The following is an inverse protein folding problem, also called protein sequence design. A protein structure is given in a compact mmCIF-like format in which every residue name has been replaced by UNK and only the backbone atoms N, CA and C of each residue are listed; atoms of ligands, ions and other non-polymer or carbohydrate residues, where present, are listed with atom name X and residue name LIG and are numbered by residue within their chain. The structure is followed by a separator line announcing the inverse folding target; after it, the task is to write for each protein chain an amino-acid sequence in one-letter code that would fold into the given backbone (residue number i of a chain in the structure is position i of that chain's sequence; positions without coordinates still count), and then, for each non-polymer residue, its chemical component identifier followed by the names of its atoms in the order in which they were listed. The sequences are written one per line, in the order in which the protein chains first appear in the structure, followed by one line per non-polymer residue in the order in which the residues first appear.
data_IF_137230850284
#
_entry.id   IF_137230850284
#
_cell.length_a   1.000
_cell.length_b   1.000
_cell.length_c   1.000
_cell.angle_alpha   90.00
_cell.angle_beta   90.00
_cell.angle_gamma   90.00
#
_symmetry.space_group_name_H-M   'P 1'
#
loop_
_entity.id
_entity.type
_entity.pdbx_description
1 polymer ?
#
# COMPACT_ATOMS: atom_id res chain seq x y z
N UNK A 1 78.67 32.29 27.22
CA UNK A 1 79.33 30.85 26.96
C UNK A 1 79.13 30.14 25.65
N UNK A 2 79.73 30.12 25.06
CA UNK A 2 79.26 28.84 23.81
C UNK A 2 80.00 27.61 23.98
N UNK A 3 78.59 26.84 23.46
CA UNK A 3 78.73 25.49 24.11
C UNK A 3 79.85 24.80 23.23
N UNK A 4 80.57 23.83 23.87
CA UNK A 4 81.73 23.53 23.52
C UNK A 4 81.41 22.35 22.52
N UNK A 5 82.12 21.84 21.41
CA UNK A 5 81.95 20.84 20.18
C UNK A 5 81.19 19.61 20.66
N UNK A 6 81.61 19.17 21.67
CA UNK A 6 81.52 18.29 22.25
C UNK A 6 79.46 17.81 23.22
N UNK A 7 79.52 19.21 23.57
CA UNK A 7 77.96 19.74 24.20
C UNK A 7 77.30 19.63 22.87
N UNK A 8 77.48 19.89 21.71
CA UNK A 8 77.06 20.32 20.71
C UNK A 8 76.82 18.71 20.20
N UNK A 9 77.68 18.26 19.98
CA UNK A 9 77.60 16.55 19.38
C UNK A 9 76.70 15.73 20.26
N UNK A 10 76.95 15.92 21.64
CA UNK A 10 75.71 15.32 22.30
C UNK A 10 74.41 15.66 22.16
N UNK A 11 74.03 16.96 22.01
CA UNK A 11 72.14 17.55 21.60
C UNK A 11 72.26 17.21 20.55
N UNK A 12 73.07 17.00 19.64
CA UNK A 12 72.78 16.45 18.41
C UNK A 12 72.14 14.70 17.81
N UNK A 13 72.70 13.55 18.62
CA UNK A 13 72.39 12.89 18.90
C UNK A 13 71.13 12.37 19.51
N UNK A 14 70.80 13.61 20.74
CA UNK A 14 69.84 13.28 21.25
C UNK A 14 68.80 14.01 20.28
N UNK A 15 68.70 14.59 19.74
CA UNK A 15 67.66 15.62 18.78
C UNK A 15 67.28 14.48 17.25
N UNK A 16 68.05 14.07 17.11
CA UNK A 16 68.53 12.97 15.99
C UNK A 16 67.82 11.78 16.63
N UNK A 17 68.28 11.18 17.64
CA UNK A 17 67.17 9.89 18.53
C UNK A 17 65.72 10.33 18.71
N UNK A 18 65.18 11.40 18.92
CA UNK A 18 64.03 12.47 19.27
C UNK A 18 62.98 12.37 17.60
N UNK A 19 63.81 12.68 16.86
CA UNK A 19 63.31 12.98 15.72
C UNK A 19 63.02 11.55 14.95
N UNK A 20 63.55 10.79 15.08
CA UNK A 20 63.40 9.16 14.79
C UNK A 20 61.89 8.49 15.57
N UNK A 21 62.36 8.79 16.76
CA UNK A 21 61.29 8.20 17.36
C UNK A 21 59.84 9.24 17.00
N UNK A 22 59.77 10.63 16.63
CA UNK A 22 58.72 11.14 16.20
C UNK A 22 57.97 10.75 14.92
N UNK A 23 59.14 10.45 13.86
CA UNK A 23 59.31 9.88 12.45
C UNK A 23 58.44 8.55 12.83
N UNK A 24 58.64 7.77 13.47
CA UNK A 24 58.14 6.16 13.60
C UNK A 24 56.53 6.87 14.58
N UNK A 25 56.43 7.83 15.23
CA UNK A 25 54.99 7.46 15.54
C UNK A 25 54.01 8.39 14.23
N UNK A 26 54.50 9.16 14.03
CA UNK A 26 53.68 9.61 12.71
C UNK A 26 53.35 8.89 11.54
N UNK A 27 54.64 7.99 11.30
CA UNK A 27 54.22 6.87 9.67
C UNK A 27 52.82 5.75 10.65
N UNK A 28 53.31 5.87 11.96
CA UNK A 28 52.03 5.17 12.79
C UNK A 28 50.79 5.77 12.67
N UNK A 29 50.66 6.54 12.95
CA UNK A 29 49.45 7.67 12.68
C UNK A 29 48.86 7.95 11.73
N UNK A 30 49.82 8.07 10.67
CA UNK A 30 49.81 8.40 9.10
C UNK A 30 48.84 6.75 8.49
N UNK A 31 49.67 5.91 9.25
CA UNK A 31 49.13 4.42 9.04
C UNK A 31 47.58 4.09 9.65
N UNK A 32 47.23 4.46 10.61
CA UNK A 32 45.84 4.52 11.42
C UNK A 32 45.16 5.43 10.31
N UNK A 33 45.18 6.58 9.99
CA UNK A 33 44.48 7.50 9.55
C UNK A 33 43.98 7.38 8.18
N UNK A 34 45.12 6.44 7.14
CA UNK A 34 44.65 6.21 5.95
C UNK A 34 44.19 4.94 5.80
N UNK A 35 43.79 4.32 7.15
CA UNK A 35 42.90 2.90 6.52
C UNK A 35 41.05 3.95 6.30
N UNK A 36 40.80 3.37 5.05
CA UNK A 36 39.22 3.32 4.88
C UNK A 36 38.68 2.25 4.40
N UNK A 37 37.51 2.19 4.02
CA UNK A 37 36.68 1.17 3.43
C UNK A 37 37.48 0.56 2.57
N UNK A 38 37.92 0.87 1.47
CA UNK A 38 38.69 0.53 0.58
C UNK A 38 39.49 -0.37 0.91
N UNK A 39 40.46 -0.15 1.57
CA UNK A 39 41.50 -0.79 2.23
C UNK A 39 41.92 -2.35 2.99
N UNK A 40 40.44 -2.05 3.83
CA UNK A 40 40.29 -2.56 4.80
C UNK A 40 39.28 -3.68 5.04
N UNK A 41 39.40 -4.98 4.44
CA UNK A 41 38.18 -5.96 4.73
C UNK A 41 36.84 -5.72 5.49
N UNK A 42 37.03 -4.24 6.37
CA UNK A 42 35.94 -3.84 6.91
C UNK A 42 34.70 -3.13 5.51
N UNK A 43 33.38 -3.86 6.39
CA UNK A 43 32.01 -3.67 5.33
C UNK A 43 31.75 -1.46 5.42
N UNK A 44 31.33 -1.36 4.10
CA UNK A 44 31.30 0.15 4.07
C UNK A 44 30.00 0.94 5.02
N UNK A 45 29.39 -0.12 6.03
CA UNK A 45 28.91 0.11 6.69
C UNK A 45 29.59 0.92 8.42
N UNK A 46 30.73 0.65 8.40
CA UNK A 46 31.34 0.92 9.38
C UNK A 46 31.76 2.39 9.62
N UNK A 47 31.91 2.95 8.16
CA UNK A 47 32.22 4.23 8.17
C UNK A 47 31.35 5.21 9.19
N UNK A 48 31.65 5.71 10.15
CA UNK A 48 31.21 6.66 10.74
C UNK A 48 31.12 8.41 10.53
N UNK A 49 30.01 9.11 9.77
CA UNK A 49 30.17 10.28 9.40
C UNK A 49 30.79 10.95 10.72
N UNK A 50 31.36 11.50 10.82
CA UNK A 50 32.37 13.03 11.42
C UNK A 50 31.44 13.93 12.41
N UNK A 51 30.75 13.93 11.83
CA UNK A 51 29.89 15.13 12.37
C UNK A 51 28.33 14.48 12.88
N UNK A 52 28.09 13.58 13.22
CA UNK A 52 27.04 12.46 13.93
C UNK A 52 27.07 12.91 15.49
N UNK A 53 25.86 13.97 16.27
CA UNK A 53 25.73 13.97 17.47
C UNK A 53 25.77 12.49 17.74
N UNK A 54 26.11 11.79 19.23
CA UNK A 54 25.88 10.83 19.87
C UNK A 54 24.42 10.34 20.06
N UNK A 55 24.32 9.10 19.33
CA UNK A 55 22.92 8.44 19.18
C UNK A 55 21.96 8.80 20.41
N UNK A 56 21.19 9.46 20.42
CA UNK A 56 20.17 10.02 21.68
C UNK A 56 19.49 8.81 22.30
N UNK A 57 19.62 8.31 23.54
CA UNK A 57 19.09 7.44 24.26
C UNK A 57 17.89 6.92 23.60
N UNK A 58 17.36 6.08 22.64
CA UNK A 58 15.84 6.09 22.27
C UNK A 58 14.83 5.66 23.31
N UNK A 59 14.42 6.84 23.65
CA UNK A 59 13.39 6.42 25.21
C UNK A 59 12.72 4.98 24.75
N UNK A 60 12.65 4.07 25.51
CA UNK A 60 11.76 2.89 25.32
C UNK A 60 10.35 3.23 24.93
N UNK A 61 10.40 3.01 23.64
CA UNK A 61 8.91 3.03 23.05
C UNK A 61 7.85 1.98 24.56
N UNK A 62 6.28 2.63 24.88
CA UNK A 62 5.96 2.52 25.53
C UNK A 62 5.41 0.94 25.02
N UNK A 63 5.33 0.11 26.02
CA UNK A 63 4.29 -0.78 25.66
C UNK A 63 3.09 -1.01 25.22
N UNK A 64 2.90 -1.23 24.30
CA UNK A 64 1.38 -1.41 23.47
C UNK A 64 0.63 -2.81 24.39
N UNK A 65 -0.05 -2.81 25.07
CA UNK A 65 -0.87 -4.19 24.82
C UNK A 65 -1.28 -4.72 23.57
N UNK A 66 -1.19 -5.63 23.22
CA UNK A 66 -1.58 -6.33 22.11
C UNK A 66 -2.55 -6.22 21.91
N UNK A 67 -3.22 -5.59 20.74
CA UNK A 67 -4.83 -5.59 20.10
C UNK A 67 -4.84 -7.13 19.82
N UNK A 68 -5.81 -7.57 20.43
CA UNK A 68 -5.79 -8.90 20.33
C UNK A 68 -7.10 -9.15 19.00
N UNK A 69 -7.12 -9.88 17.76
CA UNK A 69 -8.22 -10.05 16.80
C UNK A 69 -9.63 -9.84 17.62
N UNK A 70 -10.74 -9.04 17.50
CA UNK A 70 -11.49 -9.39 18.17
C UNK A 70 -12.90 -10.53 16.75
N UNK A 71 -13.43 -11.07 17.71
CA UNK A 71 -14.23 -12.29 16.86
C UNK A 71 -15.36 -11.34 16.46
N UNK A 72 -15.59 -11.86 15.15
CA UNK A 72 -16.76 -11.48 14.23
C UNK A 72 -18.00 -11.86 14.78
N UNK A 73 -19.03 -11.13 15.26
CA UNK A 73 -20.38 -11.88 16.64
C UNK A 73 -20.97 -12.77 15.26
N UNK A 74 -21.68 -13.62 16.33
CA UNK A 74 -22.26 -14.89 16.03
C UNK A 74 -23.11 -15.13 14.42
N UNK A 75 -23.81 -13.43 14.60
CA UNK A 75 -23.99 -13.50 13.02
C UNK A 75 -23.92 -13.31 11.84
N UNK A 76 -22.15 -13.33 11.95
CA UNK A 76 -21.63 -13.44 10.87
C UNK A 76 -21.07 -14.75 10.14
N UNK A 77 -21.06 -15.76 11.18
CA UNK A 77 -20.53 -16.95 11.41
C UNK A 77 -21.37 -17.77 10.30
N UNK A 78 -20.80 -18.18 9.28
CA UNK A 78 -21.65 -18.61 8.26
C UNK A 78 -21.76 -20.36 8.39
N UNK A 79 -20.65 -20.68 9.10
CA UNK A 79 -20.38 -22.02 9.86
C UNK A 79 -19.33 -22.37 11.03
N UNK A 80 -20.31 -23.37 11.55
CA UNK A 80 -19.88 -23.46 12.91
C UNK A 80 -19.33 -25.09 12.96
N UNK A 81 -18.05 -25.75 13.53
CA UNK A 81 -17.66 -26.97 13.87
C UNK A 81 -16.71 -26.34 15.19
N UNK A 82 -17.45 -27.55 15.96
CA UNK A 82 -16.95 -27.52 17.23
C UNK A 82 -16.00 -29.14 17.47
N UNK A 83 -14.92 -28.98 18.20
CA UNK A 83 -13.90 -30.17 18.37
C UNK A 83 -13.59 -30.37 18.91
N UNK A 84 -13.76 -31.52 19.55
CA UNK A 84 -13.39 -31.93 20.98
C UNK A 84 -12.45 -33.17 20.98
N UNK A 85 -11.34 -33.62 22.01
CA UNK A 85 -10.57 -35.02 22.27
C UNK A 85 -11.61 -35.93 23.09
N UNK A 86 -12.21 -37.07 21.74
CA UNK A 86 -12.85 -37.87 22.97
C UNK A 86 -11.95 -38.30 23.81
N UNK A 87 -10.70 -38.99 23.54
CA UNK A 87 -9.91 -40.28 24.05
C UNK A 87 -8.46 -39.31 24.87
N UNK A 88 -8.30 -39.27 25.88
CA UNK A 88 -6.82 -39.22 26.54
C UNK A 88 -5.69 -39.70 25.48
N UNK A 89 -4.67 -38.89 25.17
CA UNK A 89 -3.71 -39.67 24.19
C UNK A 89 -2.42 -40.18 25.08
N UNK A 90 -2.65 -40.23 26.16
CA UNK A 90 -1.73 -40.81 27.34
C UNK A 90 -2.29 -41.77 27.74
N UNK A 91 -3.91 -42.32 28.84
CA UNK A 91 -3.99 -43.32 29.22
C UNK A 91 -5.09 -44.13 28.72
N UNK A 92 -5.30 -43.41 27.53
CA UNK A 92 -6.73 -43.73 26.75
C UNK A 92 -8.02 -44.05 27.42
N UNK A 93 -7.98 -43.37 28.33
CA UNK A 93 -9.20 -43.29 28.84
C UNK A 93 -10.48 -41.66 28.02
N UNK A 94 -11.53 -42.21 28.18
CA UNK A 94 -12.20 -41.33 28.27
C UNK A 94 -12.74 -39.75 28.42
N UNK A 95 -12.22 -38.50 27.53
CA UNK A 95 -12.22 -37.11 28.40
C UNK A 95 -13.70 -37.19 28.45
N UNK A 96 -13.92 -36.30 30.00
CA UNK A 96 -15.29 -35.12 29.67
C UNK A 96 -14.81 -33.85 29.15
N UNK A 97 -15.78 -33.44 28.66
CA UNK A 97 -16.10 -32.13 28.03
C UNK A 97 -15.98 -31.01 29.15
N UNK A 98 -15.50 -29.92 29.25
CA UNK A 98 -15.46 -28.90 30.00
C UNK A 98 -16.31 -27.72 29.34
N UNK A 99 -16.30 -26.34 30.08
CA UNK A 99 -17.47 -25.70 29.70
C UNK A 99 -16.41 -24.21 28.82
N UNK A 100 -14.65 -24.69 29.12
CA UNK A 100 -13.96 -23.67 28.67
C UNK A 100 -13.42 -23.96 27.07
N UNK A 101 -14.61 -23.02 26.57
CA UNK A 101 -14.71 -23.04 25.17
C UNK A 101 -13.62 -22.15 24.34
N UNK A 102 -12.12 -22.14 23.73
CA UNK A 102 -11.75 -21.01 23.01
C UNK A 102 -12.19 -20.95 21.75
N UNK A 103 -12.97 -19.81 21.66
CA UNK A 103 -13.17 -19.79 19.80
C UNK A 103 -11.94 -19.16 18.91
N UNK A 104 -12.21 -19.94 17.37
CA UNK A 104 -11.47 -19.43 16.75
C UNK A 104 -12.17 -19.01 15.61
N UNK A 105 -11.69 -18.21 14.44
CA UNK A 105 -12.41 -17.68 13.47
C UNK A 105 -11.87 -18.03 12.06
N UNK A 106 -11.86 -18.88 11.40
CA UNK A 106 -10.95 -18.63 9.92
C UNK A 106 -12.15 -17.89 9.24
N UNK A 107 -11.27 -16.95 8.11
CA UNK A 107 -12.12 -15.89 7.48
C UNK A 107 -11.71 -16.54 5.49
N UNK A 108 -12.04 -17.01 4.74
CA UNK A 108 -12.25 -17.40 3.31
C UNK A 108 -12.78 -16.21 2.80
N UNK A 109 -12.36 -16.63 1.32
CA UNK A 109 -13.02 -15.64 0.32
C UNK A 109 -14.07 -17.03 -0.01
N UNK A 110 -15.24 -16.57 -0.57
CA UNK A 110 -15.97 -17.78 -0.98
C UNK A 110 -15.83 -18.48 -2.55
N UNK A 111 -16.59 -19.41 -3.05
CA UNK A 111 -16.42 -19.62 -4.50
C UNK A 111 -17.46 -18.14 -4.99
N UNK A 112 -16.49 -17.86 -5.92
CA UNK A 112 -16.76 -16.48 -6.49
C UNK A 112 -17.49 -17.06 -8.07
N UNK A 113 -18.81 -16.51 -8.41
CA UNK A 113 -19.39 -17.07 -9.35
C UNK A 113 -20.29 -16.03 -10.28
N UNK A 114 -20.27 -16.03 -11.31
CA UNK A 114 -20.82 -14.51 -11.58
C UNK A 114 -22.23 -14.61 -11.94
N UNK A 115 -23.06 -13.92 -11.66
CA UNK A 115 -24.45 -13.48 -11.48
C UNK A 115 -24.82 -12.81 -12.88
N UNK A 116 -25.64 -14.11 -13.62
CA UNK A 116 -25.94 -13.43 -15.10
C UNK A 116 -27.54 -13.64 -15.10
N UNK A 117 -27.65 -12.89 -15.64
CA UNK A 117 -29.34 -12.47 -15.95
C UNK A 117 -29.74 -11.96 -17.71
N UNK A 118 -30.26 -13.18 -17.99
CA UNK A 118 -31.12 -13.16 -19.41
C UNK A 118 -32.57 -12.83 -19.52
N UNK A 119 -32.43 -11.49 -20.28
CA UNK A 119 -33.52 -11.10 -20.82
C UNK A 119 -33.90 -11.71 -22.17
N UNK A 120 -35.26 -11.92 -22.07
CA UNK A 120 -35.58 -12.51 -23.84
C UNK A 120 -36.72 -11.59 -24.41
N UNK A 121 -36.46 -11.05 -25.36
CA UNK A 121 -37.48 -10.07 -26.09
C UNK A 121 -38.33 -10.35 -27.10
N UNK A 122 -39.40 -10.97 -26.88
CA UNK A 122 -40.24 -11.64 -27.50
C UNK A 122 -40.90 -10.75 -28.58
N UNK A 123 -40.87 -10.70 -30.03
CA UNK A 123 -41.44 -10.26 -30.93
C UNK A 123 -43.34 -11.01 -30.61
N UNK A 124 -43.73 -9.56 -30.59
CA UNK A 124 -45.25 -9.98 -30.52
C UNK A 124 -45.96 -9.36 -32.25
N UNK A 125 -46.61 -10.53 -32.57
CA UNK A 125 -47.41 -9.87 -33.75
C UNK A 125 -48.92 -9.67 -33.52
N UNK A 126 -49.99 -8.43 -34.16
CA UNK A 126 -51.24 -8.76 -33.80
C UNK A 126 -51.87 -9.21 -34.96
N UNK A 127 -52.64 -10.14 -34.43
CA UNK A 127 -53.01 -10.92 -35.55
C UNK A 127 -54.43 -10.13 -36.66
N UNK A 128 -55.03 -8.51 -36.05
CA UNK A 128 -55.57 -7.82 -36.99
C UNK A 128 -54.83 -7.27 -38.18
N UNK A 129 -53.50 -6.34 -37.69
CA UNK A 129 -52.94 -5.52 -38.48
C UNK A 129 -51.73 -6.48 -39.25
N UNK A 130 -51.16 -7.30 -38.58
CA UNK A 130 -49.81 -7.65 -38.90
C UNK A 130 -48.77 -7.09 -38.30
N UNK A 131 -48.97 -5.99 -37.37
CA UNK A 131 -47.66 -5.45 -37.00
C UNK A 131 -47.00 -6.19 -35.78
N UNK A 132 -45.76 -6.19 -36.12
CA UNK A 132 -44.98 -7.06 -35.06
C UNK A 132 -44.45 -5.70 -33.78
N UNK A 133 -44.34 -6.16 -32.46
CA UNK A 133 -44.18 -5.10 -32.00
C UNK A 133 -43.69 -6.20 -30.48
N UNK A 134 -42.11 -5.17 -30.49
CA UNK A 134 -40.86 -5.92 -28.97
C UNK A 134 -40.95 -4.82 -27.92
N UNK A 135 -40.45 -5.77 -26.83
CA UNK A 135 -40.80 -4.99 -25.88
C UNK A 135 -39.14 -4.27 -25.81
N UNK A 136 -38.83 -3.41 -25.55
CA UNK A 136 -37.69 -2.25 -25.43
C UNK A 136 -36.94 -2.44 -24.03
N UNK A 137 -35.51 -3.02 -24.00
CA UNK A 137 -34.53 -3.18 -22.70
C UNK A 137 -34.77 -1.69 -22.03
N UNK A 138 -34.79 -1.92 -20.89
CA UNK A 138 -35.12 -0.09 -19.83
C UNK A 138 -33.38 0.39 -20.17
N UNK A 139 -33.07 1.17 -19.53
CA UNK A 139 -31.88 2.07 -19.71
C UNK A 139 -30.45 1.39 -19.18
N UNK A 140 -30.91 0.68 -17.93
CA UNK A 140 -30.01 0.14 -17.26
C UNK A 140 -29.49 -1.36 -17.50
N UNK A 141 -30.72 -2.14 -18.64
CA UNK A 141 -30.79 -3.70 -18.73
C UNK A 141 -29.54 -3.53 -20.20
N UNK A 142 -29.67 -2.17 -20.76
CA UNK A 142 -28.63 -2.03 -22.17
C UNK A 142 -27.12 -2.57 -21.81
N UNK A 143 -26.84 -2.56 -20.62
CA UNK A 143 -25.54 -2.59 -20.44
C UNK A 143 -24.89 -4.04 -20.09
N UNK A 144 -24.14 -4.53 -20.76
CA UNK A 144 -23.36 -5.97 -20.11
C UNK A 144 -23.07 -6.18 -18.85
N UNK A 145 -22.50 -4.88 -18.38
CA UNK A 145 -22.51 -5.14 -16.75
C UNK A 145 -23.17 -4.76 -15.87
N UNK A 146 -23.71 -5.08 -15.03
CA UNK A 146 -24.86 -4.82 -13.45
C UNK A 146 -23.85 -3.89 -12.88
N UNK A 147 -24.59 -2.65 -12.25
CA UNK A 147 -24.32 -1.40 -11.40
C UNK A 147 -23.24 -1.55 -10.43
N UNK A 148 -23.34 -2.98 -9.81
CA UNK A 148 -22.65 -3.44 -8.51
C UNK A 148 -21.13 -3.93 -9.23
N UNK A 149 -20.66 -4.67 -10.20
CA UNK A 149 -19.52 -5.17 -10.87
C UNK A 149 -19.37 -3.28 -12.00
N UNK A 150 -19.87 -3.09 -12.42
CA UNK A 150 -19.68 -1.67 -12.52
C UNK A 150 -18.83 -0.78 -11.63
N UNK A 151 -19.41 -0.54 -10.36
CA UNK A 151 -18.73 -0.09 -9.14
C UNK A 151 -17.69 -0.22 -8.36
N UNK A 152 -17.66 -1.86 -8.84
CA UNK A 152 -16.49 -2.41 -8.39
C UNK A 152 -14.91 -2.50 -9.02
N UNK A 153 -15.63 -1.94 -10.83
CA UNK A 153 -14.62 -1.54 -11.13
C UNK A 153 -13.84 -0.24 -11.48
N UNK A 154 -15.00 0.64 -11.10
CA UNK A 154 -14.39 2.02 -10.72
C UNK A 154 -13.69 2.13 -9.41
N UNK A 155 -14.28 1.51 -8.68
CA UNK A 155 -13.72 1.67 -7.26
C UNK A 155 -11.90 1.16 -7.39
N UNK A 156 -11.96 0.03 -8.34
CA UNK A 156 -10.22 -0.48 -8.82
C UNK A 156 -9.50 0.87 -9.33
N UNK A 157 -10.10 1.12 -10.57
CA UNK A 157 -9.77 2.57 -11.31
C UNK A 157 -9.36 3.73 -10.52
N UNK A 158 -10.76 3.89 -9.42
CA UNK A 158 -10.20 5.26 -9.06
C UNK A 158 -9.87 5.26 -7.36
N UNK A 159 -10.08 4.77 -6.48
CA UNK A 159 -9.83 4.76 -5.05
C UNK A 159 -8.33 3.84 -5.52
N UNK A 160 -8.51 2.43 -5.88
CA UNK A 160 -7.07 1.83 -5.69
C UNK A 160 -5.82 1.88 -7.33
N UNK A 161 -6.29 3.10 -7.97
CA UNK A 161 -5.29 3.52 -9.01
C UNK A 161 -5.14 2.86 -10.19
N UNK A 162 -5.80 1.26 -10.27
CA UNK A 162 -5.41 0.30 -11.27
C UNK A 162 -5.52 0.64 -12.00
N UNK A 163 -4.11 0.25 -13.33
CA UNK A 163 -5.05 0.41 -14.69
C UNK A 163 -5.38 -0.33 -15.05
N UNK A 164 -5.76 -0.46 -16.51
CA UNK A 164 -7.35 -1.17 -17.10
C UNK A 164 -6.86 -2.52 -17.57
N UNK A 165 -5.30 -2.28 -17.96
CA UNK A 165 -5.12 -4.06 -17.91
C UNK A 165 -5.10 -4.63 -16.74
N UNK A 166 -4.74 -4.88 -15.71
CA UNK A 166 -4.42 -4.47 -14.15
C UNK A 166 -6.14 -5.17 -13.55
N UNK A 167 -6.76 -4.50 -13.91
CA UNK A 167 -8.63 -3.98 -13.78
C UNK A 167 -9.08 -5.18 -14.75
N UNK A 168 -8.82 -5.72 -15.66
CA UNK A 168 -9.12 -6.56 -16.54
C UNK A 168 -8.65 -7.90 -16.46
N UNK A 169 -7.46 -8.09 -16.23
CA UNK A 169 -6.55 -9.65 -15.75
C UNK A 169 -7.40 -9.65 -14.37
N UNK A 170 -7.55 -9.06 -13.01
CA UNK A 170 -8.43 -9.20 -11.92
C UNK A 170 -9.78 -9.74 -12.18
N UNK A 171 -10.45 -9.19 -12.79
CA UNK A 171 -12.08 -9.46 -13.16
C UNK A 171 -11.89 -11.16 -13.67
N UNK A 172 -10.77 -11.13 -14.76
CA UNK A 172 -10.90 -12.47 -15.42
C UNK A 172 -10.35 -13.82 -14.48
N UNK A 173 -9.24 -13.00 -13.36
CA UNK A 173 -9.06 -14.02 -12.54
C UNK A 173 -10.37 -14.05 -11.41
N UNK A 174 -10.80 -13.41 -11.13
CA UNK A 174 -11.75 -14.27 -10.28
C UNK A 174 -12.90 -14.71 -10.80
N UNK A 175 -13.48 -14.30 -11.81
CA UNK A 175 -14.55 -14.87 -12.88
C UNK A 175 -14.45 -15.34 -14.05
N UNK A 176 -13.82 -16.29 -14.15
CA UNK A 176 -12.72 -16.78 -15.74
C UNK A 176 -13.80 -16.77 -16.70
N UNK A 177 -15.48 -17.03 -16.49
CA UNK A 177 -16.01 -16.75 -17.90
C UNK A 177 -16.31 -15.04 -18.17
N UNK A 178 -15.69 -14.36 -17.53
CA UNK A 178 -16.34 -12.89 -17.57
C UNK A 178 -14.82 -12.49 -18.44
N UNK A 179 -14.81 -12.15 -19.53
CA UNK A 179 -13.90 -11.73 -20.54
C UNK A 179 -14.40 -10.16 -21.23
N UNK A 180 -13.75 -9.63 -20.68
CA UNK A 180 -13.41 -8.01 -20.43
C UNK A 180 -12.74 -7.04 -21.47
N UNK A 181 -13.20 -6.26 -22.46
CA UNK A 181 -11.76 -5.48 -23.38
C UNK A 181 -11.72 -4.50 -23.10
N UNK A 182 -10.50 -3.85 -23.34
CA UNK A 182 -9.94 -2.45 -22.30
C UNK A 182 -10.81 -1.43 -23.00
N UNK A 183 -11.30 -1.40 -24.05
CA UNK A 183 -12.54 -0.42 -24.46
C UNK A 183 -14.06 -0.80 -23.30
N UNK A 184 -14.34 -1.24 -23.10
CA UNK A 184 -15.39 -1.60 -21.90
C UNK A 184 -15.05 -0.92 -21.02
N UNK A 185 -13.87 -1.52 -19.97
CA UNK A 185 -13.41 -0.69 -18.97
C UNK A 185 -13.26 0.67 -19.50
N UNK A 186 -13.32 1.16 -20.25
CA UNK A 186 -12.76 2.78 -20.46
C UNK A 186 -14.50 2.91 -20.90
N UNK A 187 -15.48 2.57 -21.38
CA UNK A 187 -16.49 3.22 -21.07
C UNK A 187 -16.94 2.86 -20.04
N UNK A 188 -17.09 2.18 -18.90
CA UNK A 188 -17.26 2.17 -18.09
C UNK A 188 -16.86 3.17 -16.90
N UNK A 189 -15.68 3.19 -17.05
CA UNK A 189 -15.18 4.56 -16.48
C UNK A 189 -15.63 6.13 -17.15
N UNK A 190 -15.74 6.17 -18.11
CA UNK A 190 -16.89 7.26 -19.18
C UNK A 190 -18.13 7.94 -18.19
N UNK A 191 -18.91 6.59 -18.32
CA UNK A 191 -20.28 6.23 -17.69
C UNK A 191 -20.10 6.79 -16.13
N UNK A 192 -19.22 6.56 -15.12
CA UNK A 192 -18.96 6.92 -14.06
C UNK A 192 -18.81 8.14 -13.56
N UNK A 193 -17.80 8.59 -14.58
CA UNK A 193 -17.40 10.13 -14.70
C UNK A 193 -18.81 10.77 -15.42
N UNK A 194 -19.60 10.80 -16.07
CA UNK A 194 -20.92 11.37 -16.12
C UNK A 194 -21.34 11.26 -15.05
N UNK A 195 -21.64 10.54 -14.37
CA UNK A 195 -22.99 9.86 -13.24
C UNK A 195 -22.31 11.03 -12.09
N UNK A 196 -21.39 11.18 -12.09
CA UNK A 196 -20.18 11.54 -10.68
C UNK A 196 -19.95 12.94 -11.20
N UNK A 197 -20.40 13.91 -11.95
CA UNK A 197 -20.19 15.35 -12.72
C UNK A 197 -21.32 16.19 -11.50
N UNK A 198 -22.35 16.01 -11.63
CA UNK A 198 -23.23 16.56 -10.90
C UNK A 198 -22.86 16.49 -9.19
N UNK A 199 -22.81 15.32 -8.56
CA UNK A 199 -22.06 15.64 -6.89
C UNK A 199 -20.99 15.97 -7.02
N UNK A 200 -19.99 16.48 -7.90
CA UNK A 200 -18.60 16.39 -8.16
C UNK A 200 -18.79 18.36 -8.34
N UNK A 201 -19.95 18.72 -8.95
CA UNK A 201 -20.39 20.45 -9.06
C UNK A 201 -20.79 20.70 -7.57
N UNK A 202 -21.47 20.37 -6.90
CA UNK A 202 -22.09 20.65 -5.68
C UNK A 202 -21.24 20.46 -4.27
N UNK A 203 -20.27 19.64 -4.37
CA UNK A 203 -19.08 19.37 -3.48
C UNK A 203 -18.27 20.94 -3.79
N UNK A 204 -18.18 21.12 -4.96
CA UNK A 204 -16.95 21.82 -5.60
C UNK A 204 -17.62 23.75 -4.41
N UNK A 205 -19.22 23.49 -5.26
CA UNK A 205 -19.99 25.00 -5.01
C UNK A 205 -19.69 24.99 -3.49
N UNK A 206 -20.09 24.16 -2.74
CA UNK A 206 -20.05 24.11 -1.24
C UNK A 206 -18.89 24.29 -0.56
N UNK A 207 -17.65 23.43 -1.21
CA UNK A 207 -16.42 24.43 -0.70
C UNK A 207 -16.09 25.82 -1.10
N UNK A 208 -16.42 26.01 -2.38
CA UNK A 208 -16.27 27.90 -3.00
C UNK A 208 -17.30 28.48 -2.23
N UNK A 209 -18.41 28.07 -1.61
CA UNK A 209 -19.33 29.21 -0.88
C UNK A 209 -18.97 28.58 0.57
N UNK A 210 -18.08 28.59 1.31
CA UNK A 210 -17.24 28.48 2.67
C UNK A 210 -17.18 29.74 3.16
N UNK A 211 -16.86 30.09 3.85
CA UNK A 211 -16.02 31.23 4.64
C UNK A 211 -14.43 31.10 5.03
N UNK A 212 -14.34 29.69 5.42
CA UNK A 212 -13.14 28.87 5.34
C UNK A 212 -12.10 28.81 4.59
N UNK A 213 -10.99 29.28 5.12
CA UNK A 213 -9.60 29.06 4.12
C UNK A 213 -9.68 27.74 3.58
N UNK A 214 -9.95 27.80 2.07
CA UNK A 214 -9.44 27.10 1.11
C UNK A 214 -8.13 26.44 0.94
N UNK A 215 -7.83 25.30 0.95
CA UNK A 215 -6.53 25.26 0.72
C UNK A 215 -6.68 23.85 -0.87
N UNK A 216 -5.57 24.67 -1.79
CA UNK A 216 -5.71 24.23 -2.92
C UNK A 216 -4.41 23.31 -3.46
N UNK A 217 -3.95 22.44 -4.06
CA UNK A 217 -3.23 21.47 -4.07
C UNK A 217 -3.71 21.10 -5.72
N UNK A 218 -2.59 21.19 -6.74
CA UNK A 218 -2.58 20.56 -8.10
C UNK A 218 -1.35 20.09 -8.36
N UNK A 219 -2.48 18.67 -8.86
CA UNK A 219 -1.27 17.41 -9.37
C UNK A 219 -0.88 17.61 -11.37
N UNK A 220 0.14 17.22 -11.64
CA UNK A 220 0.32 17.59 -13.15
C UNK A 220 0.45 16.32 -13.70
N UNK A 221 0.15 15.88 -14.97
CA UNK A 221 0.23 14.47 -15.64
C UNK A 221 0.60 15.11 -16.87
N UNK A 222 1.18 14.09 -17.45
CA UNK A 222 0.89 14.77 -19.00
C UNK A 222 -0.01 13.39 -19.78
N UNK A 223 -0.71 13.89 -20.35
CA UNK A 223 -2.10 13.26 -21.38
C UNK A 223 -2.36 13.45 -22.67
N UNK A 224 -1.83 12.84 -23.28
CA UNK A 224 -2.27 13.10 -25.00
C UNK A 224 -0.90 14.24 -25.14
N UNK A 225 0.19 13.95 -25.52
CA UNK A 225 1.45 14.98 -25.41
C UNK A 225 0.85 16.61 -24.56
N UNK A 226 -0.16 16.63 -24.13
CA UNK A 226 -0.64 18.09 -22.80
C UNK A 226 -0.21 17.93 -21.77
N UNK A 227 0.09 18.83 -20.82
CA UNK A 227 0.09 18.93 -19.02
C UNK A 227 -1.46 19.46 -18.92
N UNK A 228 -2.07 18.30 -18.18
CA UNK A 228 -3.11 17.91 -17.14
C UNK A 228 -2.94 18.08 -15.78
N UNK A 229 -3.99 18.72 -15.37
CA UNK A 229 -3.87 19.21 -13.57
C UNK A 229 -5.09 18.59 -12.95
N UNK A 230 -5.14 17.83 -11.98
CA UNK A 230 -6.17 17.59 -10.61
C UNK A 230 -6.11 18.23 -9.57
N UNK A 231 -6.60 18.68 -9.62
CA UNK A 231 -6.95 20.37 -8.71
C UNK A 231 -7.54 19.63 -7.35
N UNK A 232 -7.24 19.25 -6.49
CA UNK A 232 -7.94 19.13 -4.97
C UNK A 232 -7.92 20.35 -3.89
N UNK A 233 -9.44 20.54 -3.99
CA UNK A 233 -10.23 21.17 -3.16
C UNK A 233 -9.93 20.95 -1.65
N UNK A 234 -9.81 21.83 0.14
CA UNK A 234 -10.14 21.32 0.92
C UNK A 234 -10.57 22.47 1.33
N UNK A 235 -11.74 22.24 1.93
CA UNK A 235 -12.19 23.16 3.10
C UNK A 235 -12.79 22.50 4.45
N UNK A 236 -12.00 23.00 5.50
CA UNK A 236 -12.66 22.07 6.95
C UNK A 236 -12.29 20.08 6.60
N UNK A 237 -13.78 20.04 6.76
CA UNK A 237 -13.69 18.59 6.50
C UNK A 237 -14.00 17.66 5.08
N UNK A 238 -14.36 18.82 4.27
CA UNK A 238 -14.79 18.95 2.49
C UNK A 238 -13.72 18.53 1.85
N UNK A 239 -13.51 17.77 0.87
CA UNK A 239 -12.81 17.26 0.10
C UNK A 239 -13.31 17.25 -1.15
N UNK A 240 -12.55 17.91 -2.69
CA UNK A 240 -13.32 17.53 -3.81
C UNK A 240 -11.92 17.49 -4.80
#
# INVERSE_FOLDING_TARGET
MRPTYDQLLEENILLKAIIKKLEERIAHLEAQLNQNSKNSSKPPSSDKKANLPPPQKKEKRPYHCGISRQLLPESAVTSHERRCVEICPRCRSKLIHTDHISKWQQIELPFIKPLVHQIELVTSKCPCCCLDVRPELSAHEQFLLGPRLEGFINLLLGKYRQGHRSVRELITTILPDVVLSQGLISKIKSRASIALSRPYEHLVEKITSTNDPIYVDATGWRHQAKNEHAIVLRSGSLVA
#
